data_IF_318676964417
#
_entry.id   IF_318676964417
#
_cell.length_a   1.000
_cell.length_b   1.000
_cell.length_c   1.000
_cell.angle_alpha   90.00
_cell.angle_beta   90.00
_cell.angle_gamma   90.00
#
_symmetry.space_group_name_H-M   'P 1'
#
loop_
_entity.id
_entity.type
_entity.pdbx_description
1 polymer ?
#
# COMPACT_ATOMS: atom_id res chain seq x y z
N UNK A 1 -4.52 0.68 11.08
CA UNK A 1 -5.39 0.40 9.65
C UNK A 1 -5.40 1.81 9.27
N UNK A 2 -5.50 1.45 7.80
CA UNK A 2 -5.98 2.90 6.66
C UNK A 2 -6.76 2.58 5.86
N UNK A 3 -7.24 3.58 5.70
CA UNK A 3 -8.84 3.38 4.68
C UNK A 3 -8.69 4.53 3.42
N UNK A 4 -8.58 4.14 2.16
CA UNK A 4 -8.25 4.90 1.54
C UNK A 4 -9.92 5.43 0.69
N UNK A 5 -9.61 6.77 -0.19
CA UNK A 5 -10.71 7.24 -0.71
C UNK A 5 -10.21 7.79 -2.29
N UNK A 6 -10.66 7.74 -3.05
CA UNK A 6 -10.28 8.58 -4.51
C UNK A 6 -9.23 9.85 -4.41
N UNK A 7 -9.66 10.63 -2.71
CA UNK A 7 -8.60 11.50 -2.47
C UNK A 7 -7.23 10.98 -2.40
N UNK A 8 -7.31 9.80 -1.95
CA UNK A 8 -6.01 9.06 -1.33
C UNK A 8 -5.21 8.11 -2.47
N UNK A 9 -6.15 8.23 -3.71
CA UNK A 9 -5.51 8.06 -5.11
C UNK A 9 -3.86 7.88 -5.04
N UNK A 10 -3.19 8.93 -4.94
CA UNK A 10 -2.02 9.33 -5.26
C UNK A 10 -1.08 8.53 -4.19
N UNK A 11 0.03 8.35 -4.70
CA UNK A 11 1.04 7.33 -3.53
C UNK A 11 1.77 8.35 -2.52
N UNK A 12 1.27 9.76 -2.75
CA UNK A 12 1.81 10.79 -1.63
C UNK A 12 0.82 10.92 -0.54
N UNK A 13 -0.35 11.36 -1.23
CA UNK A 13 -1.80 11.27 -0.40
C UNK A 13 -2.14 9.58 0.84
N UNK A 14 -1.67 8.40 -0.10
CA UNK A 14 -1.55 7.11 0.57
C UNK A 14 -0.25 7.09 1.42
N UNK A 15 0.17 7.54 1.66
CA UNK A 15 1.84 7.72 2.52
C UNK A 15 1.57 8.63 3.44
N UNK A 16 0.78 10.07 3.27
CA UNK A 16 0.30 10.62 4.56
C UNK A 16 -0.72 10.05 5.36
N UNK A 17 -1.73 9.35 5.12
CA UNK A 17 -2.03 8.77 5.59
C UNK A 17 -1.73 7.63 6.77
N UNK A 18 -0.85 6.77 5.79
CA UNK A 18 0.21 5.84 6.75
C UNK A 18 0.92 6.35 7.62
N UNK A 19 1.43 7.68 7.55
CA UNK A 19 2.29 8.74 8.50
C UNK A 19 1.43 9.02 9.68
N UNK A 20 0.40 9.08 9.50
CA UNK A 20 -0.29 10.20 10.07
C UNK A 20 -1.14 8.55 11.07
N UNK A 21 -1.36 7.56 10.73
CA UNK A 21 -1.60 6.95 11.12
C UNK A 21 -0.86 5.65 12.57
N UNK A 22 0.51 6.33 12.10
CA UNK A 22 1.85 5.90 13.05
C UNK A 22 2.23 6.71 13.26
N UNK A 23 1.44 7.87 13.58
CA UNK A 23 1.49 8.96 14.93
C UNK A 23 3.00 9.68 14.13
N UNK A 24 3.37 9.66 12.63
CA UNK A 24 4.57 10.42 12.13
C UNK A 24 3.75 11.80 12.14
N UNK A 25 4.04 12.74 12.53
CA UNK A 25 3.77 14.38 12.24
C UNK A 25 4.86 15.05 11.45
N UNK A 26 4.32 16.42 11.10
CA UNK A 26 5.13 17.49 10.59
C UNK A 26 6.21 16.82 9.71
N UNK A 27 6.00 15.78 8.77
CA UNK A 27 6.83 15.66 7.30
C UNK A 27 6.54 15.91 5.90
N UNK A 28 7.93 16.19 5.22
CA UNK A 28 6.95 17.01 4.37
C UNK A 28 6.98 16.09 3.52
N UNK A 29 5.90 16.93 2.37
CA UNK A 29 5.14 16.01 1.29
C UNK A 29 6.00 15.61 0.64
N UNK A 30 7.20 14.75 0.43
CA UNK A 30 7.81 14.22 -0.36
C UNK A 30 7.76 12.45 0.13
N UNK A 31 7.45 11.87 -0.91
CA UNK A 31 7.37 10.35 -1.15
C UNK A 31 8.72 9.65 -0.71
N UNK A 32 9.80 10.10 -0.73
CA UNK A 32 10.85 9.58 -0.29
C UNK A 32 11.14 9.40 1.59
N UNK A 33 11.14 11.05 1.49
CA UNK A 33 10.90 11.21 2.84
C UNK A 33 10.01 10.53 3.78
N UNK A 34 8.13 10.68 3.14
CA UNK A 34 7.35 9.96 3.94
C UNK A 34 7.77 8.22 4.09
N UNK A 35 8.26 7.48 3.07
CA UNK A 35 8.64 6.12 2.98
C UNK A 35 9.40 5.76 3.63
N UNK A 36 10.51 6.57 3.67
CA UNK A 36 11.52 6.35 4.88
C UNK A 36 11.55 6.26 6.18
N UNK A 37 10.36 7.70 6.71
CA UNK A 37 9.77 7.64 7.90
C UNK A 37 8.76 6.57 8.15
N UNK A 38 7.82 6.00 7.42
CA UNK A 38 7.11 4.76 7.48
C UNK A 38 7.93 3.32 7.86
N UNK A 39 8.96 3.50 7.15
CA UNK A 39 9.63 2.27 7.26
C UNK A 39 10.55 1.77 8.06
N UNK A 40 11.14 3.13 9.21
CA UNK A 40 11.93 2.88 10.54
C UNK A 40 10.85 2.81 11.18
N UNK A 41 9.68 3.34 11.15
CA UNK A 41 8.88 3.05 12.30
C UNK A 41 8.34 1.79 12.31
N UNK A 42 8.23 0.91 11.11
CA UNK A 42 7.70 0.14 11.07
C UNK A 42 8.46 -1.15 11.51
N UNK A 43 10.12 -1.35 10.83
CA UNK A 43 11.02 -1.92 10.82
C UNK A 43 11.41 -2.42 12.14
N UNK A 44 11.23 -3.64 12.75
CA UNK A 44 11.27 -4.59 14.48
C UNK A 44 10.30 -4.93 15.23
N UNK A 45 9.26 -4.15 14.23
CA UNK A 45 7.63 -3.89 14.75
C UNK A 45 7.35 -5.53 15.15
N UNK A 46 7.34 -6.24 13.90
CA UNK A 46 7.00 -7.54 13.45
C UNK A 46 5.05 -7.30 13.25
N UNK A 47 4.71 -6.06 13.18
CA UNK A 47 3.21 -5.79 13.50
C UNK A 47 2.36 -5.76 12.01
N UNK A 48 0.96 -5.38 12.10
CA UNK A 48 0.41 -5.69 10.31
C UNK A 48 -0.06 -4.37 10.28
N UNK A 49 -0.01 -3.97 8.86
CA UNK A 49 -0.08 -2.98 8.25
C UNK A 49 -1.93 -3.45 7.59
N UNK A 50 -2.85 -2.70 7.77
CA UNK A 50 -4.12 -2.81 6.85
C UNK A 50 -4.57 -1.72 6.07
N UNK A 51 -4.53 -1.93 4.70
CA UNK A 51 -5.08 -0.89 4.03
C UNK A 51 -6.20 -1.16 3.11
N UNK A 52 -7.60 -0.43 3.56
CA UNK A 52 -8.85 -0.89 3.27
C UNK A 52 -9.11 0.33 2.02
N UNK A 53 -9.93 -0.72 1.46
CA UNK A 53 -10.42 0.22 0.02
C UNK A 53 -9.02 0.29 -1.10
N UNK A 54 -8.11 -0.11 -0.83
CA UNK A 54 -6.60 -0.47 -1.23
C UNK A 54 -7.08 0.08 -3.25
N UNK A 55 -8.22 -0.73 -3.84
CA UNK A 55 -8.36 -0.62 -5.03
C UNK A 55 -8.78 1.06 -5.77
N UNK A 56 -8.75 1.78 -4.83
CA UNK A 56 -8.23 3.65 -4.80
C UNK A 56 -6.68 3.74 -5.80
N UNK A 57 -5.84 3.00 -5.32
CA UNK A 57 -4.15 2.81 -5.70
C UNK A 57 -4.17 2.12 -6.89
N UNK A 58 -3.43 2.99 -8.08
CA UNK A 58 -2.79 2.46 -9.11
C UNK A 58 -1.96 1.00 -8.64
N UNK A 59 -1.51 0.77 -9.38
CA UNK A 59 -0.43 -0.43 -9.54
C UNK A 59 1.18 -0.06 -9.01
N UNK A 60 1.45 1.56 -9.16
CA UNK A 60 2.48 2.20 -8.69
C UNK A 60 2.45 2.43 -6.49
N UNK A 61 1.12 2.38 -6.74
CA UNK A 61 1.05 2.91 -4.93
C UNK A 61 1.26 1.26 -4.61
N UNK A 62 0.33 0.28 -4.53
CA UNK A 62 0.59 -0.97 -4.49
C UNK A 62 2.10 -1.32 -4.10
N UNK A 63 2.66 -1.21 -5.44
CA UNK A 63 4.19 -1.44 -5.67
C UNK A 63 4.70 -0.82 -4.27
N UNK A 64 4.72 0.70 -4.15
CA UNK A 64 5.51 1.15 -3.29
C UNK A 64 4.78 0.48 -1.80
N UNK A 65 3.60 0.37 -1.55
CA UNK A 65 2.88 -0.51 -0.49
C UNK A 65 4.56 -1.95 0.12
N UNK A 66 4.00 -2.56 -1.54
CA UNK A 66 4.88 -4.00 -1.34
C UNK A 66 6.26 -3.75 -0.55
N UNK A 67 7.03 -2.66 -1.41
CA UNK A 67 8.21 -2.25 -1.11
C UNK A 67 8.85 -2.06 0.07
N UNK A 68 7.55 -1.33 1.08
CA UNK A 68 7.33 -0.75 1.91
C UNK A 68 7.46 -2.19 2.86
N UNK A 69 6.58 -3.34 2.94
CA UNK A 69 6.53 -4.70 3.39
C UNK A 69 8.13 -5.43 3.49
N UNK A 70 8.15 -5.73 2.05
CA UNK A 70 9.41 -6.11 1.83
C UNK A 70 10.97 -5.42 2.38
N UNK A 71 10.68 -4.30 3.13
CA UNK A 71 12.02 -3.59 3.69
C UNK A 71 11.68 -3.71 4.98
N UNK A 72 10.45 -4.12 5.68
CA UNK A 72 10.48 -3.59 7.06
C UNK A 72 9.79 -5.26 7.55
N UNK A 73 9.50 -6.20 6.73
CA UNK A 73 9.20 -7.20 7.34
C UNK A 73 7.95 -7.62 8.02
N UNK A 74 6.57 -6.71 7.78
CA UNK A 74 5.71 -6.49 8.34
C UNK A 74 4.52 -6.95 7.61
N UNK A 75 4.08 -7.54 8.42
CA UNK A 75 2.37 -8.23 7.64
C UNK A 75 2.36 -7.06 6.87
N UNK A 76 1.50 -7.41 5.70
CA UNK A 76 0.56 -6.23 5.07
C UNK A 76 -0.84 -6.94 4.52
N UNK A 77 -1.75 -6.49 4.76
CA UNK A 77 -3.13 -6.85 4.14
C UNK A 77 -3.65 -5.53 3.52
N UNK A 78 -4.44 -6.06 2.36
CA UNK A 78 -4.91 -4.97 1.59
C UNK A 78 -6.43 -5.56 1.42
N UNK A 79 -7.37 -4.50 1.82
CA UNK A 79 -8.25 -4.56 0.91
C UNK A 79 -9.10 -3.90 0.45
N UNK A 80 -10.26 -4.65 -0.79
CA UNK A 80 -10.74 -3.69 -1.61
C UNK A 80 -11.30 -4.37 -2.89
N UNK A 81 -11.97 -3.49 -3.86
CA UNK A 81 -12.89 -4.34 -4.65
C UNK A 81 -12.23 -4.94 -5.81
N UNK A 82 -12.00 -5.89 -6.48
CA UNK A 82 -10.96 -7.16 -7.32
C UNK A 82 -11.37 -6.09 -9.09
N UNK A 83 -12.39 -5.79 -8.75
CA UNK A 83 -12.98 -4.97 -10.17
C UNK A 83 -12.14 -3.42 -10.68
N UNK A 84 -11.41 -3.21 -9.48
CA UNK A 84 -10.93 -2.21 -9.01
C UNK A 84 -9.70 -2.07 -9.76
N UNK A 85 -9.05 -2.78 -9.04
CA UNK A 85 -7.59 -3.29 -9.57
C UNK A 85 -7.44 -4.02 -10.89
N UNK A 86 -8.43 -4.23 -11.66
CA UNK A 86 -8.49 -4.84 -12.94
C UNK A 86 -7.87 -3.82 -14.06
N UNK A 87 -8.76 -2.86 -13.45
CA UNK A 87 -8.78 -1.60 -14.68
C UNK A 87 -7.79 -1.11 -14.59
N UNK A 88 -6.18 -0.65 -13.50
CA UNK A 88 -5.25 -0.78 -13.88
C UNK A 88 -4.13 -1.92 -14.36
N UNK A 89 -4.67 -2.76 -14.86
CA UNK A 89 -4.03 -4.11 -15.44
C UNK A 89 -4.78 -4.43 -16.58
N UNK A 90 -4.63 -3.39 -17.98
CA UNK A 90 -5.64 -3.56 -18.71
C UNK A 90 -4.33 -3.80 -19.84
N UNK A 91 -2.96 -3.84 -19.74
CA UNK A 91 -2.36 -4.10 -20.16
C UNK A 91 -1.55 -5.59 -19.74
N UNK A 92 -0.97 -6.47 -20.24
CA UNK A 92 -0.41 -7.85 -20.05
C UNK A 92 0.55 -7.89 -19.33
N UNK A 93 1.12 -6.75 -19.19
CA UNK A 93 2.56 -6.33 -18.03
C UNK A 93 1.83 -5.87 -16.67
N UNK A 94 0.66 -5.42 -16.74
CA UNK A 94 -0.09 -4.93 -15.50
C UNK A 94 -0.79 -6.06 -15.00
N UNK A 95 -1.13 -6.74 -15.66
CA UNK A 95 -1.28 -8.18 -14.97
C UNK A 95 -0.43 -9.13 -14.29
N UNK A 96 0.57 -9.17 -14.56
CA UNK A 96 1.69 -9.61 -13.90
C UNK A 96 2.22 -9.28 -12.72
N UNK A 97 2.56 -7.79 -13.25
CA UNK A 97 3.07 -6.88 -11.68
C UNK A 97 1.79 -6.79 -10.61
N UNK A 98 0.50 -7.47 -10.38
CA UNK A 98 -0.32 -7.34 -10.12
C UNK A 98 -0.30 -8.80 -9.51
N UNK A 99 -0.21 -9.87 -10.22
CA UNK A 99 -0.11 -11.55 -9.88
C UNK A 99 1.34 -11.38 -8.84
N UNK A 100 2.53 -10.98 -9.47
CA UNK A 100 3.79 -10.46 -8.27
C UNK A 100 2.90 -10.47 -7.18
N UNK A 101 2.01 -8.86 -7.00
CA UNK A 101 1.77 -8.31 -5.76
C UNK A 101 0.61 -9.30 -4.05
N UNK A 102 -0.62 -9.81 -5.56
CA UNK A 102 -1.25 -10.94 -4.62
C UNK A 102 -0.03 -12.80 -4.17
N UNK A 103 1.22 -12.30 -4.96
CA UNK A 103 1.75 -13.61 -4.18
C UNK A 103 2.33 -12.84 -2.87
N UNK A 104 2.55 -12.11 -2.60
CA UNK A 104 3.52 -11.84 -1.41
C UNK A 104 2.36 -11.14 -0.34
N UNK A 105 1.04 -10.45 -0.70
CA UNK A 105 0.05 -9.62 0.10
C UNK A 105 -1.04 -10.50 0.31
N UNK A 106 -1.62 -10.94 1.41
CA UNK A 106 -2.51 -12.16 1.52
C UNK A 106 -3.81 -11.91 0.74
N UNK A 107 -3.66 -13.45 0.63
CA UNK A 107 -4.72 -14.47 -0.50
C UNK A 107 -5.89 -13.99 -0.01
N UNK A 108 -6.42 -13.15 -1.74
CA UNK A 108 -7.94 -13.19 -1.66
C UNK A 108 -8.73 -14.49 -1.50
N UNK A 109 -9.16 -14.08 -0.26
CA UNK A 109 -10.94 -15.49 0.11
C UNK A 109 -11.99 -14.46 -0.48
N UNK A 110 -12.72 -15.02 -1.34
CA UNK A 110 -14.11 -15.01 -2.04
C UNK A 110 -14.87 -15.70 -1.28
N UNK A 111 -15.70 -15.38 -0.10
CA UNK A 111 -16.88 -15.29 0.62
C UNK A 111 -18.03 -15.91 -0.19
#
# INVERSE_FOLDING_TARGET
>A
MVTLSPAHASITECLLELAEALGLSDLPRNKGTLARAIRRRLTGTNGLVIVDEADHLGIDGLEQLRAIQDATGVGMVLIGNPRGLSKSARSTQGADDLARLYSRIARSKRL
#
